data_IF_900625037563
#
_entry.id   IF_900625037563
#
_cell.length_a   1.000
_cell.length_b   1.000
_cell.length_c   1.000
_cell.angle_alpha   90.00
_cell.angle_beta   90.00
_cell.angle_gamma   90.00
#
_symmetry.space_group_name_H-M   'P 1'
#
loop_
_entity.id
_entity.type
_entity.pdbx_description
1 polymer ?
#
# COMPACT_ATOMS: atom_id res chain seq x y z
N UNK A 1 28.11 -25.13 -10.17
CA UNK A 1 27.41 -23.49 -10.05
C UNK A 1 27.11 -23.54 -9.08
N UNK A 2 27.35 -23.98 -8.01
CA UNK A 2 27.04 -23.95 -6.49
C UNK A 2 28.14 -23.25 -6.07
N UNK A 3 29.42 -22.63 -5.84
CA UNK A 3 30.63 -22.02 -5.38
C UNK A 3 30.32 -20.29 -5.99
N UNK A 4 29.89 -20.25 -7.06
CA UNK A 4 29.86 -18.90 -7.84
C UNK A 4 28.75 -18.06 -7.20
N UNK A 5 27.82 -19.29 -6.80
CA UNK A 5 26.46 -18.35 -6.21
C UNK A 5 26.61 -18.06 -4.55
N UNK A 6 27.29 -19.19 -4.29
CA UNK A 6 28.08 -18.77 -2.50
C UNK A 6 28.56 -17.48 -2.77
N UNK A 7 29.61 -17.49 -3.47
CA UNK A 7 30.39 -16.68 -3.50
C UNK A 7 30.48 -15.16 -3.77
N UNK A 8 29.14 -14.79 -4.57
CA UNK A 8 27.88 -13.64 -4.89
C UNK A 8 27.35 -13.25 -3.54
N UNK A 9 26.52 -14.37 -2.94
CA UNK A 9 26.08 -14.30 -2.29
C UNK A 9 26.75 -13.55 -0.22
N UNK A 10 27.78 -13.96 -0.68
CA UNK A 10 28.89 -13.65 0.54
C UNK A 10 29.46 -12.29 0.36
N UNK A 11 29.49 -11.70 -1.17
CA UNK A 11 30.04 -10.44 -1.23
C UNK A 11 28.87 -9.39 -1.17
N UNK A 12 27.44 -9.70 -1.30
CA UNK A 12 26.61 -9.30 -1.62
C UNK A 12 26.19 -9.00 0.04
N UNK A 13 26.59 -9.60 0.79
CA UNK A 13 26.58 -9.72 2.69
C UNK A 13 27.28 -8.95 3.12
N UNK A 14 28.27 -8.78 2.74
CA UNK A 14 29.48 -7.94 2.78
C UNK A 14 29.21 -6.54 2.51
N UNK A 15 29.39 -6.29 1.73
CA UNK A 15 28.18 -5.07 0.95
C UNK A 15 27.21 -3.98 1.34
N UNK A 16 26.26 -5.45 1.61
CA UNK A 16 25.00 -4.62 1.87
C UNK A 16 24.70 -4.88 3.27
N UNK A 17 25.06 -5.88 3.95
CA UNK A 17 24.64 -6.17 5.22
C UNK A 17 23.44 -7.10 5.17
N UNK A 18 23.03 -7.46 4.22
CA UNK A 18 21.93 -8.48 3.84
C UNK A 18 22.55 -10.06 3.32
N UNK A 19 21.70 -10.72 4.18
CA UNK A 19 22.13 -12.18 4.27
C UNK A 19 20.91 -12.83 3.43
N UNK A 20 21.40 -13.20 1.86
CA UNK A 20 20.21 -13.96 0.97
C UNK A 20 19.69 -15.29 1.86
N UNK A 21 18.58 -15.79 2.15
CA UNK A 21 18.32 -16.72 2.47
C UNK A 21 17.58 -17.25 1.24
N UNK A 22 18.02 -18.46 1.08
CA UNK A 22 17.42 -18.81 -0.30
C UNK A 22 16.06 -20.06 0.11
N UNK A 23 16.34 -20.97 1.14
CA UNK A 23 15.39 -21.32 1.45
C UNK A 23 13.59 -20.61 1.95
N UNK A 24 14.12 -19.39 2.73
CA UNK A 24 12.88 -18.76 3.21
C UNK A 24 12.55 -18.27 1.94
N UNK A 25 13.40 -17.25 0.81
CA UNK A 25 12.92 -17.08 -0.53
C UNK A 25 11.97 -18.01 -1.18
N UNK A 26 12.88 -18.96 -1.05
CA UNK A 26 11.91 -20.56 -2.04
C UNK A 26 10.70 -20.52 -1.41
N UNK A 27 10.38 -20.57 -0.47
CA UNK A 27 9.20 -20.70 0.94
C UNK A 27 8.45 -19.67 0.10
N UNK A 28 8.63 -18.52 0.67
CA UNK A 28 7.78 -17.23 0.20
C UNK A 28 7.32 -17.30 -1.12
N UNK A 29 8.31 -17.11 -2.05
CA UNK A 29 7.30 -17.78 -3.62
C UNK A 29 6.78 -18.63 -3.91
N UNK A 30 6.74 -19.92 -3.44
CA UNK A 30 5.75 -20.88 -3.49
C UNK A 30 4.87 -20.49 -3.10
N UNK A 31 4.63 -20.02 -1.96
CA UNK A 31 3.23 -19.18 -1.30
C UNK A 31 2.68 -18.50 -1.90
N UNK A 32 3.26 -17.66 -2.93
CA UNK A 32 2.80 -16.83 -3.69
C UNK A 32 2.46 -17.34 -5.06
N UNK A 33 3.27 -18.43 -6.08
CA UNK A 33 2.22 -19.13 -6.48
C UNK A 33 1.07 -19.75 -6.71
N UNK A 34 1.14 -20.64 -5.23
CA UNK A 34 -0.08 -20.92 -5.08
C UNK A 34 -0.97 -20.19 -4.91
N UNK A 35 -1.21 -19.13 -4.30
CA UNK A 35 -2.14 -17.90 -4.43
C UNK A 35 -2.78 -17.63 -5.55
N UNK A 36 -1.40 -17.05 -6.58
CA UNK A 36 -2.38 -16.70 -8.45
C UNK A 36 -2.34 -18.31 -8.64
N UNK A 37 -2.31 -19.27 -8.70
CA UNK A 37 -3.29 -20.60 -9.31
C UNK A 37 -4.11 -20.85 -8.55
N UNK A 38 -4.50 -20.78 -7.26
CA UNK A 38 -6.05 -20.53 -6.55
C UNK A 38 -6.74 -19.69 -7.31
N UNK A 39 -5.99 -18.08 -6.92
CA UNK A 39 -6.88 -16.99 -7.97
C UNK A 39 -7.42 -17.74 -9.74
N UNK A 40 -6.05 -18.08 -10.54
CA UNK A 40 -6.91 -18.17 -11.69
C UNK A 40 -7.80 -19.68 -11.75
N UNK A 41 -7.47 -20.70 -10.74
CA UNK A 41 -8.45 -21.73 -10.97
C UNK A 41 -9.81 -21.10 -10.60
N UNK A 42 -10.19 -20.15 -10.05
CA UNK A 42 -11.54 -19.35 -9.85
C UNK A 42 -11.93 -18.63 -10.74
N UNK A 43 -11.27 -18.14 -11.87
CA UNK A 43 -11.70 -16.93 -12.84
C UNK A 43 -12.66 -17.73 -13.72
N UNK A 44 -13.76 -17.50 -13.45
CA UNK A 44 -15.18 -18.00 -14.24
C UNK A 44 -15.38 -16.86 -15.37
N UNK A 45 -15.22 -17.49 -16.47
CA UNK A 45 -15.54 -16.64 -17.86
C UNK A 45 -17.04 -16.69 -18.06
N UNK A 46 -17.43 -15.84 -17.62
CA UNK A 46 -19.02 -15.74 -17.76
C UNK A 46 -19.26 -14.98 -17.97
N UNK A 47 -20.04 -14.87 -19.82
CA UNK A 47 -20.81 -13.60 -20.66
C UNK A 47 -20.42 -12.29 -20.85
N UNK A 48 -19.27 -11.81 -20.06
CA UNK A 48 -18.96 -10.78 -20.53
C UNK A 48 -19.07 -9.46 -19.16
N UNK A 49 -19.29 -10.02 -18.02
CA UNK A 49 -19.99 -9.00 -17.11
C UNK A 49 -18.91 -9.50 -16.08
N UNK A 50 -18.32 -8.52 -15.35
CA UNK A 50 -17.68 -8.33 -14.71
C UNK A 50 -17.90 -8.62 -12.87
N UNK A 51 -17.36 -9.96 -13.09
CA UNK A 51 -17.66 -10.35 -11.38
C UNK A 51 -17.14 -9.32 -10.60
N UNK A 52 -18.13 -8.84 -9.53
CA UNK A 52 -17.31 -8.48 -8.52
C UNK A 52 -16.54 -9.49 -7.36
N UNK A 53 -15.42 -10.14 -7.69
CA UNK A 53 -14.82 -10.99 -7.12
C UNK A 53 -13.57 -11.01 -6.94
N UNK A 54 -12.69 -11.90 -5.74
CA UNK A 54 -11.43 -11.60 -5.37
C UNK A 54 -10.07 -10.66 -6.19
N UNK A 55 -10.19 -10.08 -5.16
CA UNK A 55 -8.28 -8.88 -6.25
C UNK A 55 -7.41 -9.61 -6.09
N UNK A 56 -7.00 -9.62 -7.43
CA UNK A 56 -5.88 -10.35 -8.00
C UNK A 56 -5.01 -9.83 -7.51
N UNK A 57 -4.06 -11.03 -7.09
CA UNK A 57 -2.87 -10.93 -6.11
C UNK A 57 -1.54 -10.34 -6.39
N UNK A 58 -1.45 -10.43 -7.87
CA UNK A 58 -0.51 -9.50 -8.47
C UNK A 58 -0.56 -7.87 -8.46
N UNK A 59 -1.88 -7.66 -9.02
CA UNK A 59 -2.53 -6.07 -8.93
C UNK A 59 -2.57 -5.90 -6.99
N UNK A 60 -2.71 -6.69 -6.53
CA UNK A 60 -2.57 -6.81 -4.77
C UNK A 60 -1.12 -6.04 -4.81
N UNK A 61 -0.40 -6.80 -4.96
CA UNK A 61 1.19 -6.48 -4.70
C UNK A 61 1.65 -5.69 -5.34
N UNK A 62 1.78 -5.36 -6.23
CA UNK A 62 2.21 -4.22 -6.90
C UNK A 62 1.34 -2.67 -6.85
N UNK A 63 0.26 -2.76 -6.44
CA UNK A 63 -0.31 -1.89 -5.70
C UNK A 63 0.32 -0.87 -4.06
N UNK A 64 0.63 -2.44 -3.56
CA UNK A 64 0.90 -2.41 -2.35
C UNK A 64 2.69 -1.74 -2.28
N UNK A 65 3.64 -2.29 -3.03
CA UNK A 65 4.74 -1.84 -3.15
C UNK A 65 4.57 0.16 -3.73
N UNK A 66 3.91 0.02 -4.77
CA UNK A 66 3.46 1.47 -5.02
C UNK A 66 2.97 2.31 -3.92
N UNK A 67 2.30 2.01 -3.07
CA UNK A 67 1.87 2.76 -1.35
C UNK A 67 3.29 2.99 -0.76
N UNK A 68 3.97 1.89 -0.30
CA UNK A 68 5.31 1.92 0.69
C UNK A 68 5.73 2.79 -0.15
N UNK A 69 6.56 2.72 -1.50
CA UNK A 69 6.91 3.68 -2.14
C UNK A 69 6.81 5.53 -2.27
N UNK A 70 5.67 5.30 -2.22
CA UNK A 70 4.91 6.34 -2.31
C UNK A 70 4.37 7.31 -0.96
N UNK A 71 4.67 6.70 -0.24
CA UNK A 71 4.15 7.30 1.22
C UNK A 71 2.76 7.37 1.30
N UNK A 72 1.70 7.04 0.39
CA UNK A 72 0.55 7.75 -0.09
C UNK A 72 -0.67 6.83 1.20
N UNK A 73 0.02 6.18 2.13
CA UNK A 73 -0.48 6.24 3.48
C UNK A 73 -0.87 7.22 4.24
N UNK A 74 -0.17 8.91 3.66
CA UNK A 74 -1.05 9.75 4.26
C UNK A 74 -2.24 10.03 4.08
N UNK A 75 -3.21 9.62 5.57
CA UNK A 75 -4.16 10.22 5.66
C UNK A 75 -4.26 11.24 5.97
N UNK A 76 -4.64 12.24 4.88
CA UNK A 76 -4.70 13.60 5.13
C UNK A 76 -5.93 13.86 5.91
N UNK A 77 -5.81 14.03 7.34
CA UNK A 77 -6.29 14.50 8.16
C UNK A 77 -6.24 15.77 8.52
N UNK A 78 -7.73 16.53 8.37
CA UNK A 78 -7.51 17.85 8.38
C UNK A 78 -6.90 18.56 9.67
N UNK A 79 -6.03 19.10 9.43
CA UNK A 79 -5.59 19.88 11.05
C UNK A 79 -6.14 20.70 12.10
N UNK A 80 -6.11 20.24 13.46
CA UNK A 80 -7.42 20.68 14.29
C UNK A 80 -7.02 22.31 14.37
N UNK A 81 -8.06 22.60 14.83
CA UNK A 81 -7.77 24.22 15.06
C UNK A 81 -7.75 24.29 16.55
N UNK A 82 -6.49 25.33 16.29
CA UNK A 82 -5.87 25.92 17.81
C UNK A 82 -6.52 26.77 18.40
N UNK A 83 -7.85 26.66 18.35
CA UNK A 83 -9.29 27.60 18.87
C UNK A 83 -10.63 27.17 18.30
N UNK A 84 -11.33 27.82 19.25
CA UNK A 84 -12.87 27.21 19.08
C UNK A 84 -13.32 28.61 17.47
N UNK A 85 -14.36 27.63 17.20
CA UNK A 85 -15.04 28.60 15.97
C UNK A 85 -15.52 29.83 16.34
N UNK A 86 -15.58 30.31 17.65
CA UNK A 86 -16.18 31.52 17.47
C UNK A 86 -15.57 32.78 18.26
N UNK A 87 -14.07 32.50 18.55
CA UNK A 87 -12.88 32.89 19.22
C UNK A 87 -12.62 34.20 18.23
N UNK A 88 -12.73 34.18 17.08
CA UNK A 88 -12.66 35.11 15.62
C UNK A 88 -13.60 36.40 15.83
N UNK A 89 -14.84 35.97 16.73
CA UNK A 89 -15.70 37.33 16.51
C UNK A 89 -15.12 38.54 17.18
N UNK A 90 -15.75 39.83 17.14
CA UNK A 90 -16.37 39.89 15.50
C UNK A 90 -16.20 40.05 14.38
N UNK A 91 -14.67 39.72 14.43
CA UNK A 91 -14.22 39.61 12.78
C UNK A 91 -14.82 38.98 11.49
N UNK A 92 -14.83 37.66 12.47
CA UNK A 92 -15.07 36.28 11.59
C UNK A 92 -16.29 35.77 12.38
N UNK A 93 -17.44 35.54 12.05
CA UNK A 93 -18.65 34.83 12.80
C UNK A 93 -18.50 33.25 12.85
N UNK A 94 -18.78 32.89 13.80
CA UNK A 94 -18.45 31.30 14.03
C UNK A 94 -19.03 30.41 13.12
N UNK A 95 -20.57 31.03 12.70
CA UNK A 95 -21.06 30.29 11.11
C UNK A 95 -19.94 29.89 9.65
N UNK A 96 -19.47 31.22 9.38
CA UNK A 96 -18.42 31.11 8.77
C UNK A 96 -17.05 30.39 8.80
N UNK A 97 -16.21 30.06 9.92
CA UNK A 97 -15.55 29.38 10.37
C UNK A 97 -15.81 27.93 10.24
N UNK A 98 -17.31 27.45 10.89
CA UNK A 98 -17.60 26.17 10.52
C UNK A 98 -17.69 25.39 9.47
N UNK A 99 -18.81 26.40 8.32
CA UNK A 99 -18.42 26.23 6.87
C UNK A 99 -17.04 26.07 6.37
N UNK A 100 -16.50 27.51 6.66
CA UNK A 100 -14.25 26.90 6.23
C UNK A 100 -14.07 26.10 6.48
N UNK A 101 -13.46 25.87 7.63
CA UNK A 101 -13.10 24.57 7.99
C UNK A 101 -13.63 22.60 7.78
N UNK A 102 -15.02 22.80 7.72
CA UNK A 102 -15.67 21.73 7.27
C UNK A 102 -15.64 21.45 5.77
N UNK A 103 -15.71 22.67 4.66
CA UNK A 103 -16.14 22.85 3.18
C UNK A 103 -14.37 21.87 1.98
N UNK A 104 -13.37 21.99 3.24
CA UNK A 104 -12.05 21.88 2.24
C UNK A 104 -12.02 20.30 2.52
N UNK A 105 -13.07 19.18 2.95
CA UNK A 105 -12.87 18.11 3.02
C UNK A 105 -13.21 17.17 2.14
N UNK A 106 -14.44 17.94 1.15
CA UNK A 106 -15.04 17.28 -0.06
C UNK A 106 -14.68 17.91 -1.12
N UNK A 107 -13.21 17.89 -1.81
CA UNK A 107 -12.58 17.86 -3.13
C UNK A 107 -12.07 16.45 -3.23
#
# INVERSE_FOLDING_TARGET
MDSYVAALEAKLAEATGIKINQMANAASEGAAISEQTDFIKNIVISDGKAQSGVRNPLIAKVLNNIKTETSQDLKYELPKLGYEYGQLEPTICEEIMRIHHSKVVND
#
